data_IF_457727317958
#
_entry.id   IF_457727317958
#
_cell.length_a   1.000
_cell.length_b   1.000
_cell.length_c   1.000
_cell.angle_alpha   90.00
_cell.angle_beta   90.00
_cell.angle_gamma   90.00
#
_symmetry.space_group_name_H-M   'P 1'
#
loop_
_entity.id
_entity.type
_entity.pdbx_description
1 polymer ?
#
# COMPACT_ATOMS: atom_id res chain seq x y z
N UNK A 1 27.39 25.20 3.85
CA UNK A 1 26.15 24.22 4.10
C UNK A 1 26.25 23.09 2.63
N UNK A 2 26.64 21.85 2.50
CA UNK A 2 26.69 21.12 1.18
C UNK A 2 25.58 20.24 1.69
N UNK A 3 24.85 19.64 0.42
CA UNK A 3 23.52 18.69 0.41
C UNK A 3 24.69 17.66 -0.30
N UNK A 4 24.40 16.47 0.32
CA UNK A 4 25.19 15.29 -1.16
C UNK A 4 23.72 14.14 -0.88
N UNK A 5 24.03 14.10 -2.31
CA UNK A 5 22.60 13.16 -2.35
C UNK A 5 23.75 11.65 -2.92
N UNK A 6 23.15 10.62 -2.46
CA UNK A 6 23.71 9.14 -2.45
C UNK A 6 22.19 8.32 -2.89
N UNK A 7 22.65 7.38 -3.66
CA UNK A 7 22.25 5.85 -3.79
C UNK A 7 22.61 5.50 -2.77
N UNK A 8 21.24 4.40 -2.45
CA UNK A 8 20.97 2.91 -1.60
C UNK A 8 21.09 1.98 -2.46
N UNK A 9 22.01 0.93 -2.50
CA UNK A 9 22.22 -0.12 -2.97
C UNK A 9 21.89 -0.94 -1.78
N UNK A 10 21.09 -2.12 -2.35
CA UNK A 10 20.35 -2.81 -1.76
C UNK A 10 20.98 -4.04 -0.70
N UNK A 11 23.11 -4.15 -1.67
CA UNK A 11 23.68 -4.78 -1.00
C UNK A 11 24.68 -4.04 0.05
N UNK A 12 24.02 -3.08 0.21
CA UNK A 12 25.02 -2.14 1.25
C UNK A 12 23.65 -1.50 2.47
N UNK A 13 23.72 -2.95 3.59
CA UNK A 13 22.99 -3.29 5.08
C UNK A 13 23.70 -1.83 5.74
N UNK A 14 24.38 -1.19 6.16
CA UNK A 14 24.55 0.31 6.44
C UNK A 14 23.89 1.32 5.85
N UNK A 15 24.07 1.34 4.59
CA UNK A 15 22.85 2.54 3.84
C UNK A 15 21.18 2.10 4.14
N UNK A 16 20.95 1.09 3.31
CA UNK A 16 19.71 0.55 4.39
C UNK A 16 18.97 0.61 5.15
N UNK A 17 19.80 0.42 6.64
CA UNK A 17 19.66 0.36 8.06
C UNK A 17 19.26 2.25 8.22
N UNK A 18 20.35 2.91 7.49
CA UNK A 18 19.75 4.28 7.52
C UNK A 18 19.07 5.09 6.92
N UNK A 19 18.88 4.25 5.69
CA UNK A 19 17.66 4.79 4.85
C UNK A 19 16.22 4.41 5.57
N UNK A 20 15.94 3.18 5.97
CA UNK A 20 14.86 2.88 7.07
C UNK A 20 14.69 3.59 8.31
N UNK A 21 15.55 3.73 8.64
CA UNK A 21 15.78 4.89 10.17
C UNK A 21 14.86 6.07 10.00
N UNK A 22 15.95 6.86 8.46
CA UNK A 22 15.06 7.68 8.17
C UNK A 22 13.75 7.77 8.14
N UNK A 23 13.22 6.85 7.09
CA UNK A 23 11.71 6.67 6.67
C UNK A 23 11.02 6.81 8.33
N UNK A 24 11.35 6.10 8.55
CA UNK A 24 10.56 5.38 10.51
C UNK A 24 10.82 6.81 11.39
N UNK A 25 11.45 7.48 11.27
CA UNK A 25 12.09 8.59 11.94
C UNK A 25 10.90 10.20 11.18
N UNK A 26 10.22 9.88 10.24
CA UNK A 26 9.60 10.76 9.46
C UNK A 26 7.97 10.33 9.31
N UNK A 27 8.08 9.00 9.52
CA UNK A 27 6.55 8.73 9.38
C UNK A 27 6.95 6.89 9.54
N UNK A 28 6.60 6.61 10.74
CA UNK A 28 6.55 5.18 10.79
C UNK A 28 5.74 4.10 10.47
N UNK A 29 4.32 4.60 10.26
CA UNK A 29 3.31 3.36 9.52
C UNK A 29 3.77 2.77 7.86
N UNK A 30 4.54 4.10 7.27
CA UNK A 30 5.37 3.73 5.66
C UNK A 30 6.14 3.49 5.82
N UNK A 31 6.88 3.49 7.01
CA UNK A 31 8.28 3.01 6.96
C UNK A 31 8.79 2.09 6.22
N UNK A 32 9.69 1.55 5.00
CA UNK A 32 10.34 0.13 4.95
C UNK A 32 11.13 -0.34 6.50
N UNK A 33 11.16 -1.64 6.19
CA UNK A 33 12.28 -2.28 6.94
C UNK A 33 13.47 -2.89 5.69
N UNK A 34 14.54 -2.99 6.66
CA UNK A 34 15.66 -3.91 5.49
C UNK A 34 15.52 -5.09 5.10
N UNK A 35 14.33 -6.31 5.62
CA UNK A 35 13.76 -7.04 4.81
C UNK A 35 12.69 -6.23 3.84
N UNK A 36 12.03 -6.19 4.06
CA UNK A 36 11.30 -5.66 3.10
C UNK A 36 11.82 -5.17 1.85
N UNK A 37 13.22 -4.40 2.23
CA UNK A 37 14.25 -3.87 0.99
C UNK A 37 14.69 -5.32 0.22
N UNK A 38 14.66 -6.00 1.14
CA UNK A 38 15.57 -7.00 0.29
C UNK A 38 14.75 -7.95 -0.62
N UNK A 39 13.58 -8.06 -0.09
CA UNK A 39 12.19 -8.62 -0.83
C UNK A 39 11.98 -8.04 -1.76
N UNK A 40 12.23 -6.48 -1.59
CA UNK A 40 11.62 -5.79 -2.89
C UNK A 40 12.53 -6.26 -4.11
N UNK A 41 14.15 -5.90 -3.70
CA UNK A 41 15.05 -6.02 -4.93
C UNK A 41 15.03 -7.51 -5.66
N UNK A 42 14.51 -8.45 -4.37
CA UNK A 42 15.03 -9.75 -4.83
C UNK A 42 13.35 -10.45 -5.94
N UNK A 43 12.27 -9.76 -5.57
CA UNK A 43 11.26 -10.07 -6.28
C UNK A 43 11.45 -8.73 -7.75
N UNK A 44 11.91 -7.59 -7.74
CA UNK A 44 11.62 -6.49 -8.63
C UNK A 44 13.49 -6.01 -8.81
N UNK A 45 14.13 -6.66 -9.40
CA UNK A 45 15.81 -6.49 -9.56
C UNK A 45 16.05 -4.79 -10.28
N UNK A 46 16.12 -4.15 -9.98
CA UNK A 46 16.52 -2.74 -10.38
C UNK A 46 15.58 -2.09 -10.99
N UNK A 47 14.29 -1.98 -10.41
CA UNK A 47 12.70 -1.38 -10.53
C UNK A 47 12.44 -0.56 -9.59
N UNK A 48 13.30 -0.53 -8.46
CA UNK A 48 13.22 0.67 -7.47
C UNK A 48 14.55 1.29 -6.89
N UNK A 49 14.68 2.58 -6.56
CA UNK A 49 15.73 2.77 -6.12
C UNK A 49 15.56 4.06 -5.17
N UNK A 50 16.39 3.92 -4.41
CA UNK A 50 16.20 4.73 -2.79
C UNK A 50 17.82 5.64 -2.91
N UNK A 51 17.48 6.28 -2.37
CA UNK A 51 18.21 7.45 -2.63
C UNK A 51 18.55 8.22 -0.66
N UNK A 52 19.93 8.43 -0.04
CA UNK A 52 19.79 9.30 1.21
C UNK A 52 20.21 10.90 0.81
N UNK A 53 19.65 11.87 1.14
CA UNK A 53 20.30 13.05 1.52
C UNK A 53 21.02 13.12 3.10
N UNK A 54 22.61 13.67 2.76
CA UNK A 54 23.54 14.02 3.65
C UNK A 54 23.24 15.84 3.39
N UNK A 55 22.99 16.22 4.65
CA UNK A 55 23.36 17.71 4.85
C UNK A 55 24.80 17.86 5.85
N UNK A 56 25.76 18.44 4.97
CA UNK A 56 26.55 19.03 6.16
C UNK A 56 27.55 17.36 6.51
N UNK A 57 27.38 15.96 6.06
CA UNK A 57 27.94 15.08 6.66
C UNK A 57 26.74 14.27 6.84
N UNK A 58 25.58 15.09 7.44
CA UNK A 58 24.48 13.86 8.74
C UNK A 58 23.44 13.30 7.46
N UNK A 59 22.78 12.01 7.73
CA UNK A 59 21.73 12.08 6.62
C UNK A 59 20.11 12.65 7.57
N UNK A 60 19.82 13.09 6.19
CA UNK A 60 19.02 14.23 7.22
C UNK A 60 17.85 13.96 5.92
N UNK A 61 17.66 13.51 5.55
CA UNK A 61 16.19 12.90 4.07
C UNK A 61 16.72 11.57 3.57
N UNK A 62 15.27 10.76 2.99
CA UNK A 62 15.47 9.48 2.02
C UNK A 62 14.22 10.05 0.84
N UNK A 63 14.60 9.57 -0.31
CA UNK A 63 13.52 9.34 -1.23
C UNK A 63 13.51 7.91 -2.22
N UNK A 64 12.32 7.72 -2.32
CA UNK A 64 12.23 6.37 -2.93
C UNK A 64 11.47 6.63 -4.95
N UNK A 65 12.08 5.61 -5.66
CA UNK A 65 11.47 6.00 -6.96
C UNK A 65 11.49 4.54 -7.58
N UNK A 66 10.20 4.20 -8.41
CA UNK A 66 10.41 2.96 -9.28
C UNK A 66 8.78 2.85 -9.58
N UNK A 67 9.01 1.31 -10.60
CA UNK A 67 7.41 1.24 -11.17
C UNK A 67 6.59 0.88 -10.00
N UNK A 68 5.46 1.37 -10.19
CA UNK A 68 4.47 0.74 -9.66
C UNK A 68 3.68 0.06 -10.37
N UNK A 69 3.44 -1.10 -9.49
CA UNK A 69 3.85 -2.45 -10.28
C UNK A 69 2.52 -3.21 -10.47
N UNK A 70 1.19 -2.20 -9.53
CA UNK A 70 -0.39 -2.50 -10.09
C UNK A 70 -0.83 -1.91 -11.29
N UNK A 71 0.29 -1.32 -12.02
CA UNK A 71 0.10 -0.68 -13.41
C UNK A 71 0.62 -1.12 -14.62
N UNK A 72 0.58 -0.93 -15.74
CA UNK A 72 1.01 -1.36 -17.22
C UNK A 72 2.85 -1.17 -16.96
N UNK A 73 3.75 -1.66 -17.47
CA UNK A 73 5.24 -1.49 -17.39
C UNK A 73 5.73 -0.93 -17.89
N UNK A 74 4.40 -0.09 -19.31
CA UNK A 74 4.91 1.10 -19.92
C UNK A 74 4.09 2.64 -20.04
N UNK A 75 3.59 2.34 -18.04
CA UNK A 75 3.39 3.20 -18.00
C UNK A 75 4.16 4.38 -17.45
N UNK A 76 3.37 5.17 -18.03
CA UNK A 76 4.80 6.69 -18.28
C UNK A 76 5.44 7.51 -17.28
N UNK A 77 4.69 7.17 -15.67
CA UNK A 77 5.72 7.62 -14.65
C UNK A 77 5.91 6.44 -13.62
N UNK A 78 6.72 7.10 -13.00
CA UNK A 78 7.13 6.41 -11.61
C UNK A 78 6.20 7.00 -10.43
N UNK A 79 6.22 5.87 -9.28
CA UNK A 79 6.42 6.36 -7.74
C UNK A 79 7.38 7.08 -7.33
N UNK A 80 6.85 8.71 -6.25
CA UNK A 80 7.58 9.00 -5.96
C UNK A 80 7.96 8.93 -4.20
N UNK A 81 8.32 8.58 -3.36
CA UNK A 81 8.30 8.96 -2.02
C UNK A 81 9.16 9.66 -1.48
N UNK A 82 9.22 11.17 -0.88
CA UNK A 82 10.50 11.90 -0.21
C UNK A 82 9.62 11.93 1.42
N UNK A 83 11.00 11.93 2.23
CA UNK A 83 11.00 12.16 3.57
C UNK A 83 11.84 12.85 4.31
N UNK A 84 12.02 13.77 4.70
CA UNK A 84 13.06 14.96 5.44
C UNK A 84 12.39 14.79 7.09
N UNK A 85 13.27 14.90 7.59
CA UNK A 85 13.71 15.69 9.35
C UNK A 85 12.92 16.72 9.38
N UNK A 86 11.93 16.61 10.57
CA UNK A 86 11.34 18.34 10.65
C UNK A 86 12.23 19.03 10.97
N UNK A 87 13.44 19.00 11.56
CA UNK A 87 14.22 20.31 11.66
C UNK A 87 15.53 20.54 10.26
N UNK A 88 15.51 19.66 9.17
CA UNK A 88 16.14 19.88 8.05
C UNK A 88 15.13 20.22 7.14
N UNK A 89 14.28 20.63 7.16
CA UNK A 89 13.23 21.04 5.87
C UNK A 89 13.24 22.53 5.98
N UNK A 90 12.75 22.84 5.30
CA UNK A 90 13.04 24.17 3.98
C UNK A 90 14.95 24.73 3.66
N UNK A 91 15.60 23.79 3.76
CA UNK A 91 17.11 23.63 3.82
C UNK A 91 17.19 23.43 2.45
N UNK A 92 16.57 23.00 1.34
CA UNK A 92 16.89 22.13 0.22
C UNK A 92 17.10 21.13 -0.17
N UNK A 93 16.91 19.73 1.16
CA UNK A 93 17.34 18.94 0.69
C UNK A 93 15.98 18.10 0.24
N UNK A 94 14.69 18.52 0.23
CA UNK A 94 13.80 17.86 -0.56
C UNK A 94 13.91 17.80 -1.91
N UNK A 95 14.24 19.60 -2.39
CA UNK A 95 14.81 19.70 -3.74
C UNK A 95 15.99 18.59 -4.47
N UNK A 96 16.81 18.80 -3.44
CA UNK A 96 17.92 18.37 -3.71
C UNK A 96 17.05 16.55 -3.99
N UNK A 97 16.82 15.79 -3.24
CA UNK A 97 15.96 14.54 -3.60
C UNK A 97 15.43 14.56 -4.55
N UNK A 98 14.32 15.33 -4.72
CA UNK A 98 13.59 15.21 -5.98
C UNK A 98 13.99 15.46 -7.09
N UNK A 99 15.45 16.08 -7.54
CA UNK A 99 16.02 15.78 -8.63
C UNK A 99 16.83 14.94 -8.92
N UNK A 100 17.53 13.99 -7.72
CA UNK A 100 18.25 12.84 -7.87
C UNK A 100 16.97 11.69 -8.30
N UNK A 101 15.84 11.75 -8.04
CA UNK A 101 15.04 11.14 -8.07
C UNK A 101 14.22 11.23 -9.30
N UNK A 102 14.60 12.57 -10.17
CA UNK A 102 14.05 12.67 -11.79
C UNK A 102 14.87 12.43 -12.74
N UNK A 103 16.24 12.25 -12.30
CA UNK A 103 17.40 11.83 -12.89
C UNK A 103 17.52 10.74 -13.26
N UNK A 104 17.55 9.57 -12.23
CA UNK A 104 16.52 8.23 -12.10
C UNK A 104 15.72 8.12 -12.84
N UNK A 105 14.37 8.85 -12.76
CA UNK A 105 12.89 8.79 -13.50
C UNK A 105 12.99 8.55 -15.40
N UNK A 106 14.28 10.29 -15.49
CA UNK A 106 14.22 10.38 -16.85
C UNK A 106 15.84 9.16 -17.50
N UNK A 107 16.37 8.85 -17.06
CA UNK A 107 17.22 7.69 -17.19
C UNK A 107 16.62 6.82 -17.89
N UNK A 108 15.53 6.24 -17.04
CA UNK A 108 14.38 4.92 -17.30
C UNK A 108 12.92 5.59 -18.51
N UNK A 109 13.19 6.82 -19.19
CA UNK A 109 12.25 7.01 -20.27
C UNK A 109 10.91 7.19 -19.50
N UNK A 110 10.79 7.52 -18.43
CA UNK A 110 9.20 8.60 -17.89
C UNK A 110 9.71 9.93 -17.94
N UNK A 111 8.44 9.76 -17.69
CA UNK A 111 7.69 11.71 -18.42
C UNK A 111 7.47 12.27 -16.96
N UNK A 112 7.20 11.18 -16.11
CA UNK A 112 6.73 12.48 -14.71
C UNK A 112 7.06 11.26 -13.44
N UNK A 113 6.26 11.59 -12.54
CA UNK A 113 5.94 10.96 -11.24
C UNK A 113 4.40 11.22 -10.71
N UNK A 114 4.10 9.99 -9.60
CA UNK A 114 2.78 9.97 -8.97
C UNK A 114 3.28 10.06 -7.55
N UNK A 115 2.82 10.47 -6.51
CA UNK A 115 3.10 10.50 -5.71
C UNK A 115 1.99 10.64 -4.37
N UNK A 116 1.49 10.80 -3.02
CA UNK A 116 0.43 10.74 -1.86
C UNK A 116 0.91 11.55 -1.14
N UNK A 117 -0.20 12.22 -0.62
CA UNK A 117 0.44 13.03 0.42
C UNK A 117 -0.85 13.48 1.29
N UNK A 118 -0.86 13.29 2.34
CA UNK A 118 -1.82 12.82 3.52
C UNK A 118 -2.55 14.64 4.06
N UNK A 119 -3.59 15.08 3.58
CA UNK A 119 -4.02 15.75 4.21
C UNK A 119 -3.94 16.12 5.80
N UNK A 120 -3.15 15.67 6.87
CA UNK A 120 -2.17 15.65 7.76
C UNK A 120 -1.41 16.41 7.56
N UNK A 121 -0.66 16.62 6.42
CA UNK A 121 0.45 17.16 6.08
C UNK A 121 0.76 18.15 5.25
N UNK A 122 0.15 19.40 5.37
CA UNK A 122 -0.11 20.48 4.61
C UNK A 122 1.25 20.98 4.26
N UNK A 123 2.84 20.84 4.48
CA UNK A 123 4.02 20.98 4.08
C UNK A 123 3.93 19.68 2.84
N UNK A 124 3.91 18.60 3.12
CA UNK A 124 3.99 17.67 2.38
C UNK A 124 3.13 18.40 0.54
N UNK A 125 1.87 18.80 1.04
CA UNK A 125 1.12 19.38 -0.47
C UNK A 125 1.61 20.03 -0.58
N UNK A 126 2.09 21.61 0.01
CA UNK A 126 3.00 22.53 -0.51
C UNK A 126 3.97 22.45 -1.18
N UNK A 127 4.58 21.08 -1.09
CA UNK A 127 5.82 21.14 -1.44
C UNK A 127 5.48 20.38 -2.72
N UNK A 128 4.70 19.93 -3.09
CA UNK A 128 4.56 19.18 -4.86
C UNK A 128 3.85 19.90 -5.25
N UNK A 129 2.84 20.97 -4.49
CA UNK A 129 1.96 21.87 -5.52
C UNK A 129 2.90 22.42 -5.94
N UNK A 130 3.84 22.89 -5.27
CA UNK A 130 4.93 24.03 -5.62
C UNK A 130 5.60 23.72 -6.87
N UNK A 131 5.67 22.37 -7.06
CA UNK A 131 6.54 21.76 -8.47
C UNK A 131 5.79 21.58 -9.43
N UNK A 132 4.42 22.03 -9.30
CA UNK A 132 3.75 21.64 -10.35
C UNK A 132 2.74 20.21 -10.39
N UNK A 133 3.32 19.86 -9.55
CA UNK A 133 2.24 18.83 -9.63
C UNK A 133 0.71 19.06 -9.02
N UNK A 134 -0.30 18.39 -10.08
CA UNK A 134 -1.70 18.46 -9.67
C UNK A 134 -2.72 17.55 -9.01
N UNK A 135 -3.70 17.62 -8.17
CA UNK A 135 -3.88 16.53 -7.62
C UNK A 135 -4.68 15.54 -8.45
N UNK A 136 -4.87 14.50 -8.41
CA UNK A 136 -5.26 13.39 -9.49
C UNK A 136 -6.52 12.64 -8.75
N UNK A 137 -6.30 12.29 -7.95
CA UNK A 137 -7.58 11.39 -7.15
C UNK A 137 -7.34 11.79 -5.45
N UNK A 138 -8.51 11.09 -4.85
CA UNK A 138 -7.75 11.01 -3.41
C UNK A 138 -8.76 9.48 -2.83
N UNK A 139 -8.19 9.39 -2.02
CA UNK A 139 -8.49 8.15 -1.10
C UNK A 139 -8.83 8.56 -0.05
N UNK A 140 -10.36 8.19 0.84
CA UNK A 140 -10.77 8.36 2.19
C UNK A 140 -9.90 7.41 2.84
N UNK A 141 -9.17 7.47 3.81
CA UNK A 141 -8.66 6.90 4.72
C UNK A 141 -9.46 6.64 6.30
N UNK A 142 -9.45 5.48 6.28
CA UNK A 142 -10.58 5.01 7.36
C UNK A 142 -9.68 3.97 8.53
N UNK A 143 -9.83 3.82 9.69
CA UNK A 143 -9.30 3.15 10.89
C UNK A 143 -10.51 2.35 11.41
N UNK A 144 -10.65 1.12 11.88
CA UNK A 144 -11.28 0.33 12.89
C UNK A 144 -10.51 0.05 14.05
N UNK A 145 -11.17 0.62 14.97
CA UNK A 145 -10.01 0.33 16.80
C UNK A 145 -10.58 -0.82 17.02
N UNK A 146 -9.80 -2.05 17.22
CA UNK A 146 -9.78 -3.31 17.05
C UNK A 146 -9.66 -3.23 18.93
N UNK A 147 -9.06 -2.62 19.46
CA UNK A 147 -8.55 -2.49 20.75
C UNK A 147 -10.22 -2.22 21.91
N UNK A 148 -10.77 -1.10 21.40
CA UNK A 148 -12.11 -1.01 21.82
C UNK A 148 -13.50 -1.96 21.61
N UNK A 149 -13.07 -2.55 19.92
CA UNK A 149 -14.28 -3.92 20.09
C UNK A 149 -13.78 -4.97 21.04
N UNK A 150 -12.43 -5.29 20.84
CA UNK A 150 -12.31 -6.42 22.23
C UNK A 150 -12.87 -5.95 23.90
N UNK A 151 -12.96 -4.61 24.07
CA UNK A 151 -13.12 -3.78 25.49
C UNK A 151 -14.66 -3.98 25.23
N UNK A 152 -15.31 -4.56 24.21
CA UNK A 152 -16.99 -4.35 24.27
C UNK A 152 -17.54 -5.95 25.20
N UNK A 153 -18.67 -5.46 25.42
CA UNK A 153 -19.23 -7.06 25.50
C UNK A 153 -19.28 -8.56 24.82
N UNK A 154 -19.29 -9.47 25.27
CA UNK A 154 -18.80 -10.45 24.35
C UNK A 154 -19.80 -10.84 23.46
N UNK A 155 -21.00 -9.64 23.07
CA UNK A 155 -22.07 -10.33 21.94
C UNK A 155 -21.94 -9.15 21.31
N UNK A 156 -21.24 -8.37 21.17
CA UNK A 156 -20.54 -7.29 19.84
C UNK A 156 -19.32 -7.68 19.10
N UNK A 157 -18.76 -8.65 19.40
CA UNK A 157 -17.85 -9.12 18.15
C UNK A 157 -18.19 -9.81 16.64
N UNK A 158 -17.64 -9.21 15.97
CA UNK A 158 -18.42 -9.40 14.37
C UNK A 158 -18.30 -11.14 14.26
N UNK A 159 -19.00 -11.61 13.87
CA UNK A 159 -18.74 -12.91 13.20
C UNK A 159 -18.74 -13.19 11.72
N UNK A 160 -17.88 -13.74 11.28
CA UNK A 160 -17.93 -14.06 9.65
C UNK A 160 -18.57 -15.34 9.18
N UNK A 161 -20.00 -14.99 8.38
CA UNK A 161 -20.19 -16.02 7.95
C UNK A 161 -20.66 -15.67 6.32
N UNK A 162 -20.27 -16.93 5.80
CA UNK A 162 -20.37 -16.83 4.62
C UNK A 162 -22.12 -16.84 3.90
N UNK A 163 -21.89 -15.72 2.84
CA UNK A 163 -23.27 -16.25 1.75
C UNK A 163 -23.39 -18.11 2.00
N UNK A 164 -25.09 -17.95 1.64
CA UNK A 164 -25.51 -19.21 1.05
C UNK A 164 -24.57 -19.27 -0.16
N UNK A 165 -24.09 -20.78 -0.31
CA UNK A 165 -23.34 -21.76 -1.48
C UNK A 165 -21.76 -21.26 -1.79
N UNK A 166 -21.60 -20.85 -0.17
CA UNK A 166 -19.85 -20.34 -0.48
C UNK A 166 -19.48 -20.74 0.83
N UNK A 167 -17.57 -21.08 0.93
CA UNK A 167 -17.24 -21.00 2.18
C UNK A 167 -15.89 -19.97 2.30
N UNK A 168 -15.49 -19.70 3.47
CA UNK A 168 -14.59 -18.80 3.67
C UNK A 168 -13.52 -19.55 4.06
N UNK A 169 -12.28 -19.40 3.81
CA UNK A 169 -11.11 -20.17 4.25
C UNK A 169 -9.86 -19.49 4.02
N UNK A 170 -8.86 -20.03 4.82
CA UNK A 170 -7.82 -18.83 4.77
C UNK A 170 -6.70 -19.67 3.91
N UNK A 171 -6.06 -18.89 2.87
CA UNK A 171 -5.10 -19.10 2.30
C UNK A 171 -4.24 -20.62 3.06
N UNK A 172 -3.71 -19.69 3.40
CA UNK A 172 -2.68 -20.59 4.58
C UNK A 172 -3.13 -22.27 4.63
N UNK A 173 -4.39 -22.90 5.18
CA UNK A 173 -4.82 -23.93 4.44
C UNK A 173 -5.10 -24.56 3.48
N UNK A 174 -5.24 -23.95 2.18
CA UNK A 174 -6.00 -23.81 0.96
C UNK A 174 -4.62 -22.94 -0.24
N UNK A 175 -3.23 -23.36 -0.39
CA UNK A 175 -2.71 -22.80 -1.23
C UNK A 175 -2.85 -23.15 -2.26
N UNK A 176 -3.31 -24.22 -2.60
CA UNK A 176 -3.69 -24.79 -4.12
C UNK A 176 -4.72 -23.75 -4.53
N UNK A 177 -5.32 -22.28 -3.78
CA UNK A 177 -6.74 -21.77 -4.12
C UNK A 177 -5.79 -20.61 -5.14
N UNK A 178 -4.34 -19.94 -5.07
CA UNK A 178 -3.74 -18.99 -5.16
C UNK A 178 -3.85 -18.43 -7.08
N UNK A 179 -3.75 -19.67 -7.95
CA UNK A 179 -4.22 -19.31 -9.18
C UNK A 179 -5.99 -18.73 -9.19
N UNK A 180 -6.60 -19.10 -8.28
CA UNK A 180 -7.90 -18.93 -8.30
C UNK A 180 -8.43 -17.43 -8.14
N UNK A 181 -7.38 -17.26 -6.81
CA UNK A 181 -7.24 -15.33 -6.55
C UNK A 181 -6.57 -14.43 -7.32
N UNK A 182 -5.82 -15.12 -8.58
CA UNK A 182 -5.12 -14.32 -8.98
C UNK A 182 -6.31 -13.95 -10.81
N UNK A 183 -7.49 -15.18 -10.56
CA UNK A 183 -7.91 -15.02 -11.71
C UNK A 183 -9.35 -13.57 -11.38
N UNK A 184 -9.37 -14.06 -9.74
CA UNK A 184 -10.24 -13.02 -9.53
C UNK A 184 -10.16 -11.54 -9.50
N UNK A 185 -8.74 -11.51 -9.35
CA UNK A 185 -8.01 -10.66 -9.34
C UNK A 185 -8.25 -9.86 -10.88
N UNK A 186 -7.78 -10.34 -12.27
CA UNK A 186 -7.95 -10.43 -12.89
C UNK A 186 -9.51 -9.65 -13.48
N UNK A 187 -10.82 -10.85 -13.14
CA UNK A 187 -11.72 -10.09 -13.46
C UNK A 187 -12.37 -8.73 -12.46
N UNK A 188 -11.91 -8.65 -11.99
CA UNK A 188 -12.16 -7.86 -10.58
C UNK A 188 -11.73 -6.54 -10.36
N UNK A 189 -10.07 -6.20 -10.88
CA UNK A 189 -9.60 -4.92 -11.22
C UNK A 189 -10.10 -4.27 -11.90
N UNK A 190 -10.46 -4.57 -13.01
CA UNK A 190 -10.83 -3.87 -14.53
C UNK A 190 -11.94 -2.38 -13.72
N UNK A 191 -12.85 -3.11 -12.65
CA UNK A 191 -13.86 -2.51 -12.27
C UNK A 191 -13.84 -1.83 -10.79
N UNK A 192 -12.38 -1.60 -10.50
CA UNK A 192 -12.32 -0.69 -9.45
C UNK A 192 -12.13 0.63 -9.82
N UNK A 193 -12.86 1.54 -9.28
CA UNK A 193 -12.45 3.06 -9.75
C UNK A 193 -11.12 3.33 -9.11
N UNK A 194 -10.59 3.66 -10.17
CA UNK A 194 -8.86 4.18 -10.19
C UNK A 194 -8.72 5.00 -11.08
N UNK A 195 -7.94 6.31 -11.88
CA UNK A 195 -7.68 6.86 -12.23
C UNK A 195 -7.04 6.20 -13.44
N UNK A 196 -6.03 5.38 -13.08
CA UNK A 196 -5.50 4.74 -13.66
C UNK A 196 -5.69 2.95 -13.89
N UNK A 197 -6.35 2.47 -14.72
CA UNK A 197 -6.08 0.98 -14.74
C UNK A 197 -5.36 0.10 -13.75
N UNK A 198 -5.96 -0.60 -12.98
CA UNK A 198 -4.77 -1.93 -12.00
C UNK A 198 -4.83 -3.12 -13.10
N UNK A 199 -3.64 -3.56 -13.12
CA UNK A 199 -3.56 -4.73 -13.90
C UNK A 199 -3.14 -5.64 -12.56
N UNK A 200 -3.46 -6.75 -12.65
CA UNK A 200 -2.97 -8.34 -11.75
C UNK A 200 -1.34 -8.28 -11.92
N UNK A 201 -0.99 -8.60 -12.98
CA UNK A 201 0.10 -8.91 -13.66
C UNK A 201 0.16 -10.60 -14.03
N UNK A 202 0.82 -10.79 -14.05
CA UNK A 202 1.15 -12.32 -14.55
C UNK A 202 0.88 -13.02 -12.83
N UNK A 203 0.68 -14.32 -13.35
CA UNK A 203 0.59 -15.32 -11.90
C UNK A 203 0.94 -15.29 -11.18
N UNK A 204 2.87 -15.30 -11.40
CA UNK A 204 4.23 -15.22 -10.89
C UNK A 204 4.28 -14.05 -9.87
N UNK A 205 3.80 -13.05 -10.54
CA UNK A 205 3.75 -11.38 -10.47
C UNK A 205 2.84 -11.35 -9.27
N UNK A 206 2.03 -11.64 -9.30
CA UNK A 206 1.10 -11.48 -8.54
C UNK A 206 0.78 -12.43 -6.99
N UNK A 207 1.72 -13.65 -7.52
CA UNK A 207 1.91 -14.27 -6.27
C UNK A 207 2.85 -13.95 -5.33
N UNK A 208 3.72 -13.27 -5.98
CA UNK A 208 4.88 -12.71 -5.12
C UNK A 208 4.55 -11.54 -4.66
N UNK A 209 4.14 -10.71 -4.91
CA UNK A 209 3.63 -9.85 -4.49
C UNK A 209 1.91 -9.17 -3.74
N UNK A 210 1.51 -10.28 -3.98
CA UNK A 210 -0.05 -9.99 -3.72
C UNK A 210 -0.23 -11.02 -2.71
N UNK A 211 0.59 -12.31 -2.52
CA UNK A 211 -0.05 -13.45 -1.67
C UNK A 211 0.76 -13.80 -0.46
N UNK A 212 2.70 -13.72 -1.34
CA UNK A 212 3.63 -14.27 -0.62
C UNK A 212 4.57 -13.02 -0.47
N UNK A 213 4.07 -11.33 0.07
CA UNK A 213 4.79 -10.51 -0.06
C UNK A 213 4.98 -10.56 1.86
N UNK A 214 6.43 -10.41 2.29
CA UNK A 214 6.79 -10.21 3.68
C UNK A 214 6.00 -10.20 4.62
N UNK A 215 4.93 -8.98 4.26
CA UNK A 215 3.63 -8.54 5.60
C UNK A 215 2.80 -9.12 5.37
N UNK A 216 2.53 -9.96 4.60
CA UNK A 216 0.74 -10.19 4.53
C UNK A 216 0.39 -12.03 5.23
N UNK A 217 0.15 -12.06 6.21
CA UNK A 217 -0.17 -12.45 7.18
C UNK A 217 -1.20 -13.48 5.84
N UNK A 218 -0.89 -15.23 6.00
CA UNK A 218 -1.59 -16.40 4.88
C UNK A 218 -2.93 -16.41 5.73
N UNK A 219 -2.81 -17.01 6.95
CA UNK A 219 -4.22 -17.00 8.15
C UNK A 219 -4.93 -16.05 7.93
N UNK A 220 -4.71 -14.87 7.74
CA UNK A 220 -5.65 -13.76 7.75
C UNK A 220 -5.68 -12.99 6.52
N UNK A 221 -5.36 -14.39 5.50
CA UNK A 221 -6.06 -13.95 3.95
C UNK A 221 -7.17 -14.95 3.41
N UNK A 222 -8.53 -14.62 3.36
CA UNK A 222 -9.46 -15.03 3.40
C UNK A 222 -9.79 -15.41 2.04
N UNK A 223 -10.16 -16.41 1.00
CA UNK A 223 -10.60 -16.41 0.36
C UNK A 223 -12.36 -17.19 0.18
N UNK A 224 -13.38 -16.33 -0.39
CA UNK A 224 -14.43 -17.00 -0.64
C UNK A 224 -14.76 -18.30 -1.88
N UNK A 225 -15.10 -19.17 -1.70
CA UNK A 225 -15.02 -20.89 -2.24
C UNK A 225 -16.44 -20.93 -2.64
N UNK A 226 -16.95 -20.83 -3.37
CA UNK A 226 -18.32 -21.41 -4.12
C UNK A 226 -18.40 -23.00 -3.86
N UNK A 227 -19.43 -23.51 -2.90
CA UNK A 227 -19.29 -25.01 -2.86
C UNK A 227 -19.57 -25.59 -3.83
N UNK A 228 -20.75 -25.49 -4.76
CA UNK A 228 -20.28 -26.32 -6.06
C UNK A 228 -19.63 -26.65 -6.79
N UNK A 229 -18.36 -25.57 -6.93
CA UNK A 229 -17.62 -25.84 -8.10
C UNK A 229 -16.01 -25.64 -7.65
N UNK A 230 -15.70 -25.64 -6.54
CA UNK A 230 -14.95 -24.97 -5.77
C UNK A 230 -13.79 -24.07 -5.94
N UNK A 231 -14.73 -23.18 -6.89
CA UNK A 231 -14.12 -21.66 -7.63
C UNK A 231 -13.66 -21.06 -6.40
N UNK A 232 -13.00 -20.02 -6.65
CA UNK A 232 -12.54 -18.96 -5.91
C UNK A 232 -13.25 -17.69 -6.31
N UNK A 233 -14.23 -17.32 -5.49
CA UNK A 233 -15.32 -16.54 -5.87
C UNK A 233 -14.86 -15.06 -5.23
N UNK A 234 -14.24 -14.47 -4.60
CA UNK A 234 -13.40 -13.02 -3.79
C UNK A 234 -12.46 -13.54 -2.96
N UNK A 235 -11.63 -12.83 -2.75
CA UNK A 235 -10.63 -12.50 -1.46
C UNK A 235 -10.87 -11.50 -0.64
N UNK A 236 -10.16 -11.26 0.33
CA UNK A 236 -9.56 -9.92 1.06
C UNK A 236 -8.04 -10.65 2.21
N UNK A 237 -7.63 -9.71 1.94
CA UNK A 237 -6.35 -9.87 2.66
C UNK A 237 -5.90 -8.63 3.74
N UNK A 238 -4.90 -8.56 4.59
CA UNK A 238 -4.12 -7.94 5.06
C UNK A 238 -2.78 -7.65 5.04
N UNK A 239 -1.83 -6.95 5.26
CA UNK A 239 -0.94 -6.21 5.30
C UNK A 239 -0.51 -5.88 6.78
N UNK A 240 0.49 -6.25 7.75
CA UNK A 240 1.07 -5.46 8.62
C UNK A 240 1.50 -4.22 8.20
N UNK A 241 1.56 -3.06 8.76
CA UNK A 241 1.76 -1.79 8.95
C UNK A 241 3.49 -1.68 9.25
N UNK A 242 4.65 -1.27 8.00
CA UNK A 242 5.92 -2.08 8.54
C UNK A 242 6.53 -1.85 9.94
N UNK A 243 7.35 -2.59 10.62
CA UNK A 243 7.75 -3.10 12.11
C UNK A 243 6.79 -2.49 12.78
N UNK A 244 5.22 -3.01 12.69
CA UNK A 244 4.49 -3.15 13.96
C UNK A 244 3.54 -4.67 13.60
N UNK A 245 3.29 -5.06 14.72
CA UNK A 245 2.22 -6.11 14.81
C UNK A 245 1.54 -6.17 15.23
N UNK A 246 0.68 -5.00 15.48
CA UNK A 246 -0.31 -4.46 16.40
C UNK A 246 -1.29 -3.34 15.09
N UNK A 247 -0.88 -2.97 14.62
CA UNK A 247 -1.58 -2.43 12.76
C UNK A 247 -1.50 -2.77 11.83
N UNK A 248 -2.10 -3.38 11.21
CA UNK A 248 -2.29 -3.27 9.86
C UNK A 248 -3.30 -2.66 8.58
N UNK A 249 -3.44 -3.22 7.60
CA UNK A 249 -3.95 -2.45 6.69
C UNK A 249 -4.81 -3.24 5.86
N UNK A 250 -5.80 -3.35 5.49
CA UNK A 250 -6.52 -4.23 4.08
C UNK A 250 -5.72 -3.26 2.92
N UNK A 251 -5.29 -4.29 2.59
CA UNK A 251 -4.54 -4.33 1.22
C UNK A 251 -5.30 -4.63 -0.31
N UNK A 252 -6.10 -5.74 -0.28
CA UNK A 252 -6.67 -5.96 -1.00
C UNK A 252 -8.61 -6.09 -0.95
N UNK A 253 -9.69 -6.18 -1.32
CA UNK A 253 -10.98 -6.41 -1.61
C UNK A 253 -11.89 -6.67 -2.45
N UNK A 254 -11.61 -8.35 -3.16
CA UNK A 254 -11.96 -8.51 -4.25
C UNK A 254 -12.83 -9.11 -4.43
N UNK A 255 -14.01 -9.46 -5.38
CA UNK A 255 -15.40 -10.35 -5.64
C UNK A 255 -15.51 -10.09 -7.14
N UNK A 256 -15.66 -11.37 -7.66
CA UNK A 256 -15.57 -11.54 -9.63
C UNK A 256 -16.93 -10.69 -9.43
N UNK A 257 -17.24 -10.14 -10.31
CA UNK A 257 -18.54 -9.54 -11.07
C UNK A 257 -19.50 -10.64 -11.04
N UNK A 258 -19.54 -11.70 -11.27
CA UNK A 258 -21.29 -12.65 -11.21
C UNK A 258 -21.24 -12.74 -10.04
N UNK A 259 -20.65 -13.01 -8.96
CA UNK A 259 -20.77 -12.96 -7.37
C UNK A 259 -21.09 -11.74 -6.56
N UNK A 260 -21.30 -10.67 -7.36
CA UNK A 260 -21.67 -9.48 -6.74
C UNK A 260 -22.81 -9.21 -5.89
N UNK A 261 -23.07 -8.29 -5.41
CA UNK A 261 -24.41 -7.79 -4.71
C UNK A 261 -25.42 -9.31 -3.77
N UNK A 262 -24.22 -9.96 -3.33
CA UNK A 262 -24.38 -11.48 -2.32
C UNK A 262 -23.93 -11.13 -1.24
N UNK A 263 -23.38 -9.88 -0.70
CA UNK A 263 -22.93 -10.02 0.79
C UNK A 263 -21.24 -10.46 1.11
N UNK A 264 -20.66 -10.96 -0.24
CA UNK A 264 -19.21 -11.46 -0.03
C UNK A 264 -18.12 -10.76 0.48
N UNK A 265 -18.29 -8.97 -0.42
CA UNK A 265 -17.12 -8.21 0.45
C UNK A 265 -17.13 -8.37 1.80
N UNK A 266 -18.27 -7.66 2.55
CA UNK A 266 -18.81 -7.96 3.66
C UNK A 266 -18.43 -8.93 4.39
N UNK A 267 -18.73 -10.13 4.14
CA UNK A 267 -18.09 -11.30 4.44
C UNK A 267 -16.98 -11.23 4.61
N UNK A 268 -16.05 -11.68 3.47
CA UNK A 268 -14.51 -11.42 3.48
C UNK A 268 -14.04 -10.38 4.66
N UNK A 269 -14.39 -9.16 4.65
CA UNK A 269 -13.67 -8.29 5.70
C UNK A 269 -14.37 -8.89 7.22
N UNK A 270 -15.50 -9.34 7.57
CA UNK A 270 -15.63 -9.69 8.58
C UNK A 270 -14.62 -10.37 8.99
N UNK A 271 -14.26 -11.52 8.38
CA UNK A 271 -13.37 -12.91 8.38
C UNK A 271 -11.94 -11.97 8.36
N UNK A 272 -11.39 -10.93 8.36
CA UNK A 272 -9.75 -10.41 8.17
C UNK A 272 -10.31 -9.63 9.88
N UNK A 273 -11.44 -9.19 10.13
CA UNK A 273 -11.63 -8.48 11.16
C UNK A 273 -11.86 -9.30 12.26
N UNK A 274 -12.42 -10.35 12.57
CA UNK A 274 -12.15 -11.96 13.42
C UNK A 274 -10.91 -12.58 13.73
N UNK A 275 -9.98 -11.98 11.96
CA UNK A 275 -8.19 -13.28 12.71
C UNK A 275 -7.97 -12.30 13.53
N UNK A 276 -7.83 -10.78 13.28
CA UNK A 276 -6.94 -9.59 13.23
C UNK A 276 -7.76 -9.52 14.73
N UNK A 277 -8.90 -8.87 15.26
CA UNK A 277 -9.38 -9.59 16.53
C UNK A 277 -8.70 -11.03 17.66
N UNK A 278 -8.49 -11.94 16.84
CA UNK A 278 -7.86 -13.09 17.47
C UNK A 278 -6.30 -13.07 17.33
N UNK A 279 -5.51 -12.37 16.32
CA UNK A 279 -3.92 -12.46 16.31
C UNK A 279 -3.77 -10.85 17.28
N UNK A 280 -4.91 -10.27 18.25
CA UNK A 280 -4.60 -8.99 18.89
C UNK A 280 -4.31 -8.18 18.52
N UNK A 281 -4.29 -7.76 17.52
CA UNK A 281 -4.21 -6.36 16.53
C UNK A 281 -5.01 -5.05 17.45
N UNK A 282 -4.31 -3.80 17.15
CA UNK A 282 -5.17 -2.73 18.11
C UNK A 282 -5.75 -1.68 16.92
N UNK A 283 -5.49 -1.96 15.66
CA UNK A 283 -5.91 -1.09 14.99
C UNK A 283 -6.17 -2.27 13.12
N UNK A 284 -6.87 -1.77 12.25
CA UNK A 284 -7.22 -1.82 11.20
C UNK A 284 -7.70 -0.81 10.11
N UNK A 285 -6.86 -0.65 9.40
CA UNK A 285 -6.98 0.58 8.15
C UNK A 285 -7.35 0.02 7.24
N UNK A 286 -7.97 1.39 6.24
CA UNK A 286 -8.15 0.87 4.99
C UNK A 286 -8.19 2.18 4.02
N UNK A 287 -7.83 1.85 2.76
CA UNK A 287 -7.82 3.48 2.01
C UNK A 287 -9.22 3.20 0.46
N UNK A 288 -9.74 3.82 0.31
CA UNK A 288 -10.61 3.55 -1.04
C UNK A 288 -10.72 4.65 -1.46
N UNK A 289 -10.40 4.82 -3.00
CA UNK A 289 -10.96 6.19 -3.66
C UNK A 289 -12.68 6.34 -3.37
N UNK A 290 -12.68 7.91 -3.17
CA UNK A 290 -13.74 8.86 -3.35
C UNK A 290 -14.42 7.99 -3.93
N UNK A 291 -14.34 7.53 -4.91
CA UNK A 291 -15.65 7.30 -5.72
C UNK A 291 -16.02 6.22 -6.08
N UNK A 292 -14.98 5.32 -5.10
CA UNK A 292 -15.88 3.44 -4.39
C UNK A 292 -16.87 3.67 -3.44
N UNK A 293 -18.00 4.25 -3.62
CA UNK A 293 -19.37 4.50 -3.07
C UNK A 293 -19.39 3.29 -2.16
N UNK A 294 -19.24 1.56 -2.78
CA UNK A 294 -19.80 0.41 -2.21
C UNK A 294 -18.94 -0.23 -0.95
N UNK A 295 -17.38 0.35 -1.22
CA UNK A 295 -16.71 0.05 -0.26
C UNK A 295 -16.82 1.17 1.09
N UNK A 296 -16.80 1.87 0.51
CA UNK A 296 -16.70 3.00 1.75
C UNK A 296 -18.01 2.84 2.51
N UNK A 297 -19.03 2.12 2.10
CA UNK A 297 -20.42 1.78 2.54
C UNK A 297 -20.23 0.87 3.48
N UNK A 298 -19.47 -0.46 3.10
CA UNK A 298 -19.28 -1.36 3.59
C UNK A 298 -18.31 -0.82 4.85
N UNK A 299 -17.20 -0.07 4.79
CA UNK A 299 -16.24 0.07 5.85
C UNK A 299 -17.25 0.85 7.04
N UNK A 300 -17.88 2.12 6.28
CA UNK A 300 -19.00 2.64 7.83
C UNK A 300 -19.90 1.91 8.21
N UNK A 301 -20.44 0.83 8.22
CA UNK A 301 -20.93 -0.47 8.32
C UNK A 301 -20.49 -0.81 9.09
N UNK A 302 -19.30 -1.23 9.32
CA UNK A 302 -18.23 -2.53 9.91
C UNK A 302 -17.82 -1.57 11.25
N UNK A 303 -18.12 -0.25 11.14
CA UNK A 303 -17.85 0.98 12.18
C UNK A 303 -16.41 1.34 11.59
N UNK A 304 -16.06 1.94 10.94
CA UNK A 304 -14.53 2.44 10.52
C UNK A 304 -14.83 3.90 10.91
N UNK A 305 -13.63 4.46 11.14
CA UNK A 305 -14.05 6.14 11.65
C UNK A 305 -13.07 6.41 10.41
N UNK A 306 -13.19 7.80 10.39
CA UNK A 306 -12.70 8.53 9.33
C UNK A 306 -11.07 9.07 9.70
N UNK A 307 -10.52 9.09 9.00
CA UNK A 307 -8.87 9.52 9.16
C UNK A 307 -8.58 10.78 8.19
N UNK A 308 -7.67 11.50 8.01
CA UNK A 308 -7.53 12.74 6.94
C UNK A 308 -7.28 11.81 5.57
N UNK A 309 -7.81 12.62 4.47
CA UNK A 309 -7.25 11.93 3.32
C UNK A 309 -6.15 11.73 2.93
N UNK A 310 -6.09 10.71 2.13
CA UNK A 310 -4.76 10.82 1.15
C UNK A 310 -5.03 10.86 -0.33
N UNK A 311 -4.13 12.18 -0.50
CA UNK A 311 -4.17 12.59 -2.09
C UNK A 311 -3.12 12.39 -2.86
N UNK A 312 -3.87 11.66 -3.82
CA UNK A 312 -2.83 11.71 -5.31
C UNK A 312 -2.68 12.42 -6.30
N UNK A 313 -1.39 12.58 -6.32
CA UNK A 313 -0.79 13.89 -7.34
C UNK A 313 0.44 13.28 -8.51
N UNK A 314 0.07 13.51 -9.50
CA UNK A 314 0.89 13.30 -10.93
C UNK A 314 1.28 14.66 -11.07
N UNK A 315 2.52 14.72 -11.38
CA UNK A 315 3.31 15.98 -11.66
C UNK A 315 4.50 15.25 -12.71
N UNK A 316 5.57 16.79 -12.84
CA UNK A 316 6.37 16.77 -13.86
C UNK A 316 7.41 16.34 -13.41
N UNK A 317 8.87 15.76 -14.04
CA UNK A 317 10.23 15.64 -13.67
C UNK A 317 10.97 17.04 -13.34
N UNK A 318 11.91 17.18 -12.28
CA UNK A 318 12.74 18.01 -12.28
C UNK A 318 13.05 18.98 -13.45
N UNK A 319 13.27 20.28 -13.65
CA UNK A 319 14.07 20.57 -14.89
C UNK A 319 15.63 19.92 -14.77
N UNK A 320 16.45 20.19 -15.70
CA UNK A 320 17.47 19.43 -16.12
C UNK A 320 18.69 20.81 -15.89
N UNK A 321 19.52 20.31 -14.94
CA UNK A 321 20.26 21.41 -14.13
C UNK A 321 21.38 22.20 -15.55
#
# INVERSE_FOLDING_TARGET
>A
MSIDVRAVEADDPAAVATYCALRAAVDADEADTPEGVAWEEAAYPGEVWRFLALLDGEPVGAATTGRMHVYSRDHPRFYLGLWVLPESRRRGVGTALYRAASERARAAGKEGFRCWASEAHPDAVAFVRGRGFAEEDRSKAVALDLRGLRASAPGAMPTATAPEGFSLVAIADRPDLVPGVHRVAVEAFPSIPTVTPMEPGTLEEFTARDVYRERIPLDGFFVAVETATGEAAGYANLIFAPGSTAVAHHDMTAVRPAFRGRGMATALKRATIVWALGAGLDELHANNDEENTPMRSINASLGYRSLPDEIGFTGPLAPEA
#
